data_IF_811838419364
#
_entry.id   IF_811838419364
#
_cell.length_a   1.000
_cell.length_b   1.000
_cell.length_c   1.000
_cell.angle_alpha   90.00
_cell.angle_beta   90.00
_cell.angle_gamma   90.00
#
_symmetry.space_group_name_H-M   'P 1'
#
loop_
_entity.id
_entity.type
_entity.pdbx_description
1 polymer ?
#
# COMPACT_ATOMS: atom_id res chain seq x y z
N UNK A 1 -0.03 -14.88 -13.74
CA UNK A 1 0.83 -13.90 -14.19
C UNK A 1 0.25 -12.84 -13.17
N UNK A 2 -0.56 -12.61 -12.65
CA UNK A 2 -0.47 -10.84 -11.69
C UNK A 2 -0.21 -11.27 -10.25
N UNK A 3 0.07 -12.52 -9.75
CA UNK A 3 0.38 -12.93 -8.31
C UNK A 3 1.96 -12.97 -8.59
N UNK A 4 2.61 -13.52 -9.60
CA UNK A 4 4.32 -13.42 -9.82
C UNK A 4 4.75 -11.92 -9.85
N UNK A 5 3.48 -10.66 -10.08
CA UNK A 5 4.42 -9.66 -10.01
C UNK A 5 4.17 -8.92 -8.88
N UNK A 6 3.13 -9.47 -7.60
CA UNK A 6 3.25 -9.40 -6.20
C UNK A 6 4.71 -9.45 -5.83
N UNK A 7 5.01 -10.61 -6.28
CA UNK A 7 6.75 -11.32 -5.38
C UNK A 7 7.32 -10.25 -5.93
N UNK A 8 7.62 -9.55 -6.91
CA UNK A 8 8.65 -8.71 -7.13
C UNK A 8 8.37 -7.12 -6.83
N UNK A 9 7.76 -6.92 -5.21
CA UNK A 9 7.44 -6.13 -4.71
C UNK A 9 7.09 -5.62 -3.38
N UNK A 10 7.74 -4.91 -2.64
CA UNK A 10 7.76 -4.95 -1.36
C UNK A 10 6.46 -4.43 -0.77
N UNK A 11 5.82 -3.17 -1.55
CA UNK A 11 4.69 -2.20 -1.39
C UNK A 11 3.82 -2.01 -2.61
N UNK A 12 2.40 -2.28 -2.08
CA UNK A 12 1.15 -2.25 -2.99
C UNK A 12 0.42 -0.96 -2.67
N UNK A 13 0.32 0.16 -2.92
CA UNK A 13 -0.44 1.06 -2.77
C UNK A 13 -2.10 0.65 -3.43
N UNK A 14 -3.30 0.45 -2.07
CA UNK A 14 -4.42 0.04 -2.92
C UNK A 14 -5.40 1.20 -2.35
N UNK A 15 -6.53 1.13 -3.10
CA UNK A 15 -7.90 1.95 -2.78
C UNK A 15 -7.82 2.94 -4.23
N UNK A 16 -9.25 3.64 -4.64
CA UNK A 16 -9.21 4.59 -5.05
C UNK A 16 -8.38 5.87 -4.67
N UNK A 17 -8.10 6.70 -5.63
CA UNK A 17 -8.01 8.22 -5.07
C UNK A 17 -9.06 8.87 -5.26
N UNK A 18 -9.01 9.91 -3.74
CA UNK A 18 -10.62 10.92 -4.07
C UNK A 18 -9.63 12.17 -3.63
N UNK A 19 -10.08 13.04 -4.72
CA UNK A 19 -9.19 14.59 -4.37
C UNK A 19 -9.76 14.93 -3.18
N UNK A 20 -10.38 14.88 -2.50
CA UNK A 20 -11.04 15.09 -1.45
C UNK A 20 -9.88 15.10 -0.23
N UNK A 21 -9.50 13.90 -0.52
CA UNK A 21 -8.38 13.45 0.52
C UNK A 21 -7.03 13.42 -0.13
N UNK A 22 -6.84 14.33 -1.16
CA UNK A 22 -5.76 14.91 -1.79
C UNK A 22 -4.61 15.30 -0.71
N UNK A 23 -3.68 14.50 -0.69
CA UNK A 23 -2.16 15.07 0.18
C UNK A 23 -1.21 14.28 0.02
N UNK A 24 -0.39 15.82 -0.98
CA UNK A 24 1.06 15.26 -1.40
C UNK A 24 2.46 15.33 -0.34
N UNK A 25 2.10 15.72 0.94
CA UNK A 25 3.04 15.09 1.54
C UNK A 25 3.02 13.52 2.35
N UNK A 26 1.76 13.03 1.63
CA UNK A 26 1.73 11.29 2.29
C UNK A 26 2.86 10.92 1.24
N UNK A 27 3.16 9.86 1.89
CA UNK A 27 4.52 8.85 1.80
C UNK A 27 3.85 7.78 0.61
N UNK A 28 4.00 8.15 -0.41
CA UNK A 28 3.99 7.21 -1.67
C UNK A 28 2.39 6.76 -2.11
N UNK A 29 1.72 7.69 -1.73
CA UNK A 29 -0.57 7.68 -2.11
C UNK A 29 -0.12 8.85 -2.56
N UNK A 30 -1.29 8.93 -2.69
CA UNK A 30 -2.19 10.41 -3.75
C UNK A 30 -3.08 11.11 -2.34
N UNK A 31 -3.68 10.34 -1.67
CA UNK A 31 -5.16 10.05 -0.97
C UNK A 31 -5.11 9.41 0.44
N UNK A 32 -5.19 10.29 1.04
CA UNK A 32 -5.25 9.77 2.45
C UNK A 32 -5.95 8.24 2.86
N UNK A 33 -7.25 7.69 2.37
CA UNK A 33 -7.78 6.78 2.14
C UNK A 33 -7.01 5.46 1.83
N UNK A 34 -5.84 5.72 0.56
CA UNK A 34 -5.33 4.66 0.19
C UNK A 34 -4.48 3.78 1.05
N UNK A 35 -4.42 2.44 1.61
CA UNK A 35 -3.96 2.01 2.28
C UNK A 35 -2.50 1.59 1.75
N UNK A 36 -1.41 1.47 2.35
CA UNK A 36 -0.09 0.72 1.99
C UNK A 36 0.26 -0.32 2.89
N UNK A 37 -0.19 -1.49 1.59
CA UNK A 37 0.30 -3.22 2.05
C UNK A 37 1.40 -3.48 2.09
N UNK A 38 2.40 -3.94 3.01
CA UNK A 38 3.25 -4.66 3.15
C UNK A 38 3.21 -6.15 1.94
N UNK A 39 3.95 -6.32 1.18
CA UNK A 39 3.25 -7.27 0.07
C UNK A 39 4.50 -8.70 1.13
N UNK A 40 5.16 -8.80 0.80
CA UNK A 40 5.93 -9.87 1.80
C UNK A 40 5.54 -10.38 3.07
N UNK A 41 4.94 -9.01 4.30
CA UNK A 41 4.21 -9.69 5.13
C UNK A 41 3.02 -10.33 5.09
N UNK A 42 2.15 -9.76 4.11
CA UNK A 42 0.67 -10.20 3.69
C UNK A 42 0.94 -11.59 3.22
N UNK A 43 1.79 -11.80 2.30
CA UNK A 43 2.09 -13.19 1.47
C UNK A 43 2.39 -14.27 2.16
N UNK A 44 3.76 -14.08 3.79
CA UNK A 44 3.85 -15.04 4.88
C UNK A 44 2.28 -15.37 5.49
N UNK A 45 2.01 -14.39 6.23
CA UNK A 45 0.30 -14.11 7.04
C UNK A 45 -0.37 -14.65 6.51
N UNK A 46 -0.74 -14.64 5.03
CA UNK A 46 -2.09 -15.04 4.57
C UNK A 46 -3.36 -13.97 4.73
N UNK A 47 -2.75 -13.12 5.01
CA UNK A 47 -3.85 -11.56 5.70
C UNK A 47 -3.43 -10.68 5.12
N UNK A 48 -3.79 -9.71 4.82
CA UNK A 48 -3.64 -8.21 4.70
C UNK A 48 -2.62 -7.26 5.95
N UNK A 49 -1.61 -7.53 5.78
CA UNK A 49 -0.55 -6.25 6.77
C UNK A 49 -0.37 -4.73 6.28
N UNK A 50 -1.05 -3.99 7.28
CA UNK A 50 -0.37 -2.75 6.76
C UNK A 50 1.03 -2.15 6.90
N UNK A 51 1.28 -1.57 6.17
CA UNK A 51 2.72 -1.08 6.34
C UNK A 51 3.13 -0.31 7.21
N UNK A 52 4.22 -0.56 8.49
CA UNK A 52 4.45 0.45 9.37
C UNK A 52 5.15 1.30 9.88
N UNK A 53 5.89 1.60 8.75
CA UNK A 53 7.08 2.54 8.60
C UNK A 53 6.34 3.61 8.05
N UNK A 54 5.57 4.35 8.36
CA UNK A 54 4.88 5.53 7.88
C UNK A 54 5.36 6.42 8.82
N UNK A 55 6.05 7.46 7.71
CA UNK A 55 6.39 8.73 8.48
C UNK A 55 5.83 9.55 8.15
N UNK A 56 4.87 10.34 9.03
CA UNK A 56 4.11 11.76 8.63
C UNK A 56 4.99 13.03 8.49
#
# INVERSE_FOLDING_TARGET
DKLELLKLIDILVDGRFLLAQKDLTLQFRGSANQRIIDVPATMAAGEVKLWKNLIR
#
